data_IF_147464364997
#
_entry.id   IF_147464364997
#
_cell.length_a   1.000
_cell.length_b   1.000
_cell.length_c   1.000
_cell.angle_alpha   90.00
_cell.angle_beta   90.00
_cell.angle_gamma   90.00
#
_symmetry.space_group_name_H-M   'P 1'
#
loop_
_entity.id
_entity.type
_entity.pdbx_description
1 polymer ?
#
# COMPACT_ATOMS: atom_id res chain seq x y z
N UNK A 1 7.43 -5.80 -16.97
CA UNK A 1 6.94 -4.77 -16.37
C UNK A 1 5.64 -5.65 -15.43
N UNK A 2 6.01 -6.32 -14.09
CA UNK A 2 4.73 -6.58 -13.16
C UNK A 2 3.81 -5.32 -13.09
N UNK A 3 2.68 -5.84 -13.92
CA UNK A 3 1.49 -4.98 -13.43
C UNK A 3 0.93 -4.99 -11.82
N UNK A 4 0.79 -3.60 -11.15
CA UNK A 4 -0.12 -3.78 -9.94
C UNK A 4 -1.17 -4.41 -10.66
N UNK A 5 -1.45 -5.24 -9.89
CA UNK A 5 -3.13 -5.81 -9.93
C UNK A 5 -3.72 -6.03 -9.04
N UNK A 6 -4.43 -4.54 -8.92
CA UNK A 6 -4.95 -4.48 -7.66
C UNK A 6 -6.38 -6.02 -7.60
N UNK A 7 -6.78 -6.16 -6.34
CA UNK A 7 -8.23 -7.03 -6.25
C UNK A 7 -9.18 -6.95 -6.45
N UNK A 8 -9.13 -5.51 -7.08
CA UNK A 8 -10.48 -5.08 -7.31
C UNK A 8 -10.68 -4.85 -9.25
N UNK A 9 -11.35 -4.98 -10.08
CA UNK A 9 -11.98 -4.67 -11.08
C UNK A 9 -12.06 -3.16 -11.58
N UNK A 10 -12.16 -2.43 -10.49
CA UNK A 10 -12.17 -1.21 -10.08
C UNK A 10 -10.85 -0.16 -11.14
N UNK A 11 -11.76 0.47 -11.97
CA UNK A 11 -10.54 1.24 -12.77
C UNK A 11 -9.37 1.60 -11.57
N UNK A 12 -8.40 1.78 -12.04
CA UNK A 12 -7.31 2.70 -11.37
C UNK A 12 -7.85 4.19 -12.09
N UNK A 13 -7.55 5.28 -10.74
CA UNK A 13 -7.89 6.45 -11.14
C UNK A 13 -7.09 6.97 -12.10
N UNK A 14 -7.07 7.83 -12.68
CA UNK A 14 -6.55 8.30 -14.20
C UNK A 14 -5.21 9.16 -13.83
N UNK A 15 -5.01 9.64 -12.74
CA UNK A 15 -3.49 10.38 -12.44
C UNK A 15 -2.84 9.23 -11.44
N UNK A 16 -3.07 8.09 -11.58
CA UNK A 16 -2.26 7.05 -10.91
C UNK A 16 -1.14 6.50 -12.03
N UNK A 17 0.01 6.21 -11.58
CA UNK A 17 0.98 5.48 -12.35
C UNK A 17 1.02 4.17 -11.64
N UNK A 18 0.78 2.92 -12.41
CA UNK A 18 1.20 1.78 -12.50
C UNK A 18 2.62 1.38 -11.36
N UNK A 19 3.06 2.50 -12.19
CA UNK A 19 4.94 2.07 -11.66
C UNK A 19 4.61 2.36 -10.49
N UNK A 20 4.50 3.36 -9.68
CA UNK A 20 4.37 3.81 -8.71
C UNK A 20 4.05 3.36 -7.26
N UNK A 21 2.87 1.79 -7.76
CA UNK A 21 3.13 1.26 -6.63
C UNK A 21 3.93 -0.21 -6.60
N UNK A 22 5.12 -0.03 -7.85
CA UNK A 22 5.95 -1.31 -8.07
C UNK A 22 7.44 -0.91 -6.99
N UNK A 23 7.67 0.01 -6.55
CA UNK A 23 8.97 0.61 -5.91
C UNK A 23 9.47 -0.79 -4.78
N UNK A 24 8.45 -1.11 -4.09
CA UNK A 24 8.77 -2.75 -3.33
C UNK A 24 9.32 -3.55 -3.62
N UNK A 25 8.37 -3.76 -4.71
CA UNK A 25 8.67 -5.65 -5.52
C UNK A 25 9.92 -5.76 -6.21
N UNK A 26 10.21 -3.94 -6.57
CA UNK A 26 11.33 -4.52 -7.93
C UNK A 26 12.93 -4.08 -6.98
N UNK A 27 12.91 -3.75 -5.75
CA UNK A 27 14.00 -4.25 -5.09
C UNK A 27 14.85 -5.54 -4.77
N UNK A 28 13.87 -6.96 -4.60
CA UNK A 28 14.12 -7.84 -4.35
C UNK A 28 15.20 -8.42 -5.58
N UNK A 29 14.84 -8.16 -6.56
CA UNK A 29 14.60 -9.02 -7.97
C UNK A 29 16.18 -8.13 -8.16
N UNK A 30 16.88 -6.93 -8.39
CA UNK A 30 17.98 -6.42 -8.39
C UNK A 30 19.05 -6.81 -7.51
N UNK A 31 18.37 -6.88 -6.03
CA UNK A 31 19.08 -7.76 -4.80
C UNK A 31 19.57 -8.80 -5.01
N UNK A 32 18.62 -9.71 -5.44
CA UNK A 32 18.66 -11.35 -5.71
C UNK A 32 19.96 -11.16 -6.29
N UNK A 33 20.04 -11.15 -8.02
CA UNK A 33 20.96 -10.45 -8.92
C UNK A 33 21.96 -9.95 -8.22
N UNK A 34 22.49 -9.21 -7.89
CA UNK A 34 23.23 -8.59 -6.54
C UNK A 34 24.06 -9.70 -6.05
N UNK A 35 23.88 -10.29 -5.06
CA UNK A 35 23.64 -11.46 -3.86
C UNK A 35 24.81 -12.50 -5.59
N UNK A 36 24.37 -12.73 -6.06
CA UNK A 36 24.55 -13.77 -7.20
C UNK A 36 26.18 -13.08 -7.84
N UNK A 37 25.55 -12.17 -8.52
CA UNK A 37 27.06 -11.56 -8.64
C UNK A 37 28.32 -11.41 -7.82
N UNK A 38 28.00 -10.93 -6.40
CA UNK A 38 28.79 -10.75 -5.38
C UNK A 38 29.44 -11.72 -4.97
N UNK A 39 28.75 -13.55 -5.38
CA UNK A 39 28.91 -14.97 -5.03
C UNK A 39 29.91 -14.93 -5.97
N UNK A 40 29.69 -14.94 -7.29
CA UNK A 40 30.51 -15.26 -8.30
C UNK A 40 31.89 -14.47 -8.18
N UNK A 41 31.98 -13.11 -7.85
CA UNK A 41 33.27 -12.14 -7.68
C UNK A 41 33.79 -13.04 -6.84
N UNK A 42 33.49 -12.95 -5.07
CA UNK A 42 34.23 -14.06 -4.38
C UNK A 42 34.89 -14.83 -4.45
N UNK A 43 33.88 -16.10 -5.05
CA UNK A 43 34.68 -17.28 -5.61
C UNK A 43 35.80 -16.97 -6.80
N UNK A 44 35.43 -15.94 -7.49
CA UNK A 44 36.55 -16.40 -8.78
C UNK A 44 38.15 -15.63 -7.74
N UNK A 45 37.81 -14.08 -7.07
CA UNK A 45 38.61 -13.72 -6.29
C UNK A 45 39.71 -14.82 -5.15
N UNK A 46 38.91 -15.62 -4.58
CA UNK A 46 39.15 -16.79 -3.74
C UNK A 46 39.78 -18.17 -4.76
N UNK A 47 39.48 -18.15 -5.74
CA UNK A 47 40.74 -19.01 -6.90
C UNK A 47 42.11 -18.76 -7.15
N UNK A 48 41.79 -17.36 -7.47
CA UNK A 48 43.64 -16.37 -7.71
C UNK A 48 44.07 -16.34 -6.69
N UNK A 49 43.83 -16.26 -5.53
CA UNK A 49 44.32 -16.73 -3.91
C UNK A 49 44.74 -17.25 -3.54
N UNK A 50 44.39 -18.64 -3.76
CA UNK A 50 44.49 -20.21 -3.07
C UNK A 50 45.13 -21.09 -4.49
N UNK A 51 44.90 -20.95 -5.38
CA UNK A 51 45.91 -21.52 -6.75
C UNK A 51 45.12 -22.88 -6.80
N UNK A 52 45.06 -23.34 -8.16
CA UNK A 52 44.73 -24.71 -9.21
C UNK A 52 44.13 -26.02 -7.78
N UNK A 53 45.03 -25.98 -7.24
CA UNK A 53 44.56 -27.39 -6.03
C UNK A 53 43.33 -27.06 -5.31
N UNK A 54 43.09 -26.17 -4.87
CA UNK A 54 42.18 -26.20 -4.11
C UNK A 54 41.00 -25.11 -4.59
N UNK A 55 40.72 -24.55 -5.82
CA UNK A 55 39.83 -23.63 -6.26
C UNK A 55 38.54 -24.42 -6.71
N UNK A 56 38.47 -25.93 -7.01
CA UNK A 56 37.47 -26.36 -7.11
C UNK A 56 36.53 -26.65 -5.63
N UNK A 57 37.14 -26.86 -4.75
CA UNK A 57 36.44 -26.73 -3.35
C UNK A 57 36.36 -25.41 -3.08
N UNK A 58 36.60 -24.46 -3.21
CA UNK A 58 36.40 -22.92 -2.37
C UNK A 58 35.30 -22.80 -3.27
N UNK A 59 35.29 -22.86 -4.90
CA UNK A 59 34.21 -22.41 -5.56
C UNK A 59 32.89 -23.51 -5.42
N UNK A 60 32.94 -24.24 -5.09
CA UNK A 60 31.88 -25.34 -4.37
C UNK A 60 31.16 -24.28 -2.55
N UNK A 61 32.03 -24.69 -2.10
CA UNK A 61 31.63 -23.81 -0.84
C UNK A 61 31.15 -22.33 -0.78
N UNK A 62 31.28 -21.85 -2.08
CA UNK A 62 30.93 -20.29 -2.28
C UNK A 62 29.61 -20.25 -3.47
N UNK A 63 29.69 -20.99 -4.06
CA UNK A 63 28.53 -20.66 -5.05
C UNK A 63 27.43 -21.50 -4.18
N UNK A 64 27.12 -22.67 -3.85
CA UNK A 64 26.03 -23.65 -3.04
C UNK A 64 25.76 -22.93 -2.26
N UNK A 65 25.76 -22.26 -1.48
CA UNK A 65 24.87 -21.27 -0.23
C UNK A 65 24.49 -20.14 -1.15
N UNK A 66 25.47 -19.57 -2.17
CA UNK A 66 24.92 -18.80 -2.95
C UNK A 66 23.74 -18.86 -3.62
N UNK A 67 23.14 -20.32 -4.59
CA UNK A 67 22.30 -20.49 -5.14
C UNK A 67 21.36 -20.70 -4.78
N UNK A 68 21.39 -21.44 -2.98
CA UNK A 68 20.48 -21.77 -2.12
C UNK A 68 19.61 -20.65 -1.80
N UNK A 69 20.77 -19.61 -1.08
CA UNK A 69 20.13 -18.13 -0.83
C UNK A 69 19.34 -17.51 -1.96
N UNK A 70 19.87 -17.51 -3.38
CA UNK A 70 18.65 -16.83 -4.53
C UNK A 70 17.76 -17.88 -4.89
N UNK A 71 17.62 -19.23 -4.51
CA UNK A 71 16.55 -20.34 -4.61
C UNK A 71 15.51 -20.07 -3.50
N UNK A 72 16.23 -19.67 -2.58
CA UNK A 72 14.84 -19.32 -1.30
C UNK A 72 14.26 -17.88 -1.71
N UNK A 73 15.22 -16.75 -2.18
CA UNK A 73 14.89 -15.49 -2.04
C UNK A 73 13.68 -15.34 -3.63
N UNK A 74 14.15 -16.31 -4.41
CA UNK A 74 13.61 -16.02 -6.00
C UNK A 74 11.89 -17.08 -4.94
N UNK A 75 12.20 -17.77 -4.59
CA UNK A 75 11.03 -18.95 -3.96
C UNK A 75 10.08 -17.76 -2.62
N UNK A 76 10.66 -17.12 -2.22
CA UNK A 76 9.73 -16.12 -1.32
C UNK A 76 9.26 -15.23 -1.78
N UNK A 77 10.06 -14.71 -2.92
CA UNK A 77 9.45 -13.90 -4.28
C UNK A 77 7.93 -14.19 -4.21
N UNK A 78 8.23 -15.27 -4.92
CA UNK A 78 7.14 -16.07 -5.49
C UNK A 78 5.89 -16.12 -4.69
N UNK A 79 6.22 -16.49 -3.37
CA UNK A 79 5.19 -16.75 -2.44
C UNK A 79 4.94 -15.47 -1.65
N UNK A 80 5.17 -14.51 -2.19
CA UNK A 80 4.63 -12.90 -2.14
C UNK A 80 3.48 -12.57 -2.59
N UNK A 81 2.18 -12.23 -1.68
CA UNK A 81 0.89 -12.10 -2.43
C UNK A 81 1.27 -10.89 -3.99
N UNK A 82 0.51 -11.23 -5.13
CA UNK A 82 0.68 -10.89 -6.12
C UNK A 82 -0.38 -9.65 -5.99
N UNK A 83 -1.09 -10.08 -5.00
CA UNK A 83 -2.68 -9.12 -5.34
C UNK A 83 -2.64 -8.26 -3.77
N UNK A 84 -2.88 -7.08 -3.74
CA UNK A 84 -2.63 -6.12 -2.88
C UNK A 84 -3.72 -6.81 -1.73
N UNK A 85 -3.61 -6.98 -0.54
CA UNK A 85 -4.39 -6.70 0.20
C UNK A 85 -5.81 -6.29 0.96
N UNK A 86 -7.08 -7.22 0.97
CA UNK A 86 -8.16 -6.12 1.10
C UNK A 86 -8.53 -6.77 2.54
N UNK A 87 -7.54 -5.65 3.52
CA UNK A 87 -7.66 -5.94 4.74
C UNK A 87 -9.00 -4.36 5.27
N UNK A 88 -9.63 -4.21 6.25
CA UNK A 88 -10.09 -3.54 6.62
C UNK A 88 -11.36 -4.52 8.04
N UNK A 89 -11.50 -4.24 9.06
CA UNK A 89 -12.28 -4.52 9.74
C UNK A 89 -13.30 -3.73 10.50
N UNK A 90 -14.70 -3.86 10.78
CA UNK A 90 -15.65 -3.04 12.36
C UNK A 90 -15.25 -2.86 13.31
N UNK A 91 -14.63 -1.98 14.04
CA UNK A 91 -14.32 -1.68 15.58
C UNK A 91 -15.15 -0.83 16.23
N UNK A 92 -15.77 -0.97 17.04
CA UNK A 92 -16.77 0.00 17.95
C UNK A 92 -15.62 0.95 18.33
N UNK A 93 -15.72 2.36 18.09
CA UNK A 93 -14.82 3.86 18.63
C UNK A 93 -15.27 4.35 20.03
N UNK A 94 -15.14 5.83 19.79
CA UNK A 94 -15.29 6.18 21.09
C UNK A 94 -16.68 6.79 21.14
N UNK A 95 -17.84 6.80 20.13
CA UNK A 95 -18.71 7.41 20.08
C UNK A 95 -19.49 6.30 18.95
N UNK A 96 -18.88 5.49 17.94
CA UNK A 96 -19.58 4.69 16.91
C UNK A 96 -19.00 3.82 16.18
N UNK A 97 -19.80 2.93 15.77
CA UNK A 97 -19.34 1.27 14.96
C UNK A 97 -17.98 2.02 13.57
N UNK A 98 -16.99 1.66 13.61
CA UNK A 98 -16.33 2.75 12.30
C UNK A 98 -15.97 1.52 11.51
N UNK A 99 -15.63 1.67 10.14
CA UNK A 99 -15.27 0.52 9.38
C UNK A 99 -13.74 1.16 9.32
N UNK A 100 -12.47 0.07 9.98
CA UNK A 100 -11.49 0.77 10.49
C UNK A 100 -10.38 -0.23 9.13
N UNK A 101 -9.81 0.83 8.11
CA UNK A 101 -8.45 0.63 7.29
C UNK A 101 -7.20 0.69 7.71
N UNK A 102 -6.77 -0.49 7.67
CA UNK A 102 -5.44 -0.64 8.71
C UNK A 102 -4.09 0.23 7.86
N UNK A 103 -3.02 0.92 8.18
CA UNK A 103 -2.14 1.48 7.66
C UNK A 103 -0.98 1.09 8.02
N UNK A 104 0.03 0.82 7.47
CA UNK A 104 1.34 1.10 7.26
C UNK A 104 1.68 2.00 8.85
N UNK A 105 2.55 1.96 9.36
CA UNK A 105 3.35 2.36 10.22
C UNK A 105 5.27 2.03 9.80
N UNK A 106 5.37 2.77 9.52
CA UNK A 106 6.65 3.28 9.15
C UNK A 106 7.79 3.35 10.49
N UNK A 107 7.02 2.94 12.10
CA UNK A 107 7.98 3.32 13.06
C UNK A 107 9.30 2.15 13.13
N UNK A 108 10.16 2.00 13.27
CA UNK A 108 11.38 1.33 13.43
C UNK A 108 11.33 0.56 15.06
N UNK A 109 10.47 1.70 15.77
CA UNK A 109 10.75 1.61 16.97
C UNK A 109 9.13 0.57 17.84
N UNK A 110 9.34 -0.85 17.63
CA UNK A 110 8.01 -1.34 17.97
C UNK A 110 8.07 -1.25 19.92
N UNK A 111 7.09 -0.63 19.65
CA UNK A 111 6.43 -1.03 21.39
C UNK A 111 5.56 -0.58 21.24
N UNK A 112 4.73 0.66 21.17
CA UNK A 112 3.18 1.46 21.03
C UNK A 112 2.71 1.10 20.23
N UNK A 113 1.34 -0.03 20.82
CA UNK A 113 0.33 -0.45 19.21
C UNK A 113 -0.67 0.62 19.50
N UNK A 114 -0.32 2.19 18.90
CA UNK A 114 -1.14 2.89 18.54
C UNK A 114 -1.64 1.98 17.51
N UNK A 115 -3.63 2.16 17.43
CA UNK A 115 -4.39 1.81 16.41
C UNK A 115 -4.30 2.70 15.15
N UNK A 116 -3.40 2.23 14.17
CA UNK A 116 -2.89 3.36 13.11
C UNK A 116 -4.05 3.20 12.02
N UNK A 117 -4.57 3.72 11.69
CA UNK A 117 -5.85 3.58 10.47
C UNK A 117 -6.56 4.69 10.70
N UNK A 118 -7.21 4.52 9.20
CA UNK A 118 -7.97 4.89 8.77
C UNK A 118 -9.54 5.07 9.23
N UNK A 119 -10.14 5.30 10.32
CA UNK A 119 -11.71 4.94 10.50
C UNK A 119 -13.04 5.77 9.86
N UNK A 120 -13.78 4.83 9.19
CA UNK A 120 -14.84 5.45 8.55
C UNK A 120 -16.18 5.24 9.60
N UNK A 121 -16.55 6.64 10.25
CA UNK A 121 -18.08 6.20 11.02
C UNK A 121 -19.19 6.63 9.74
N UNK A 122 -20.30 7.20 10.18
CA UNK A 122 -21.63 7.74 9.34
C UNK A 122 -21.37 9.19 9.10
N UNK A 123 -20.36 9.76 10.54
CA UNK A 123 -20.31 11.40 10.43
C UNK A 123 -18.60 11.92 10.49
N UNK A 124 -18.08 10.98 10.19
CA UNK A 124 -16.93 11.55 9.86
C UNK A 124 -15.62 10.43 9.13
N UNK A 125 -14.99 11.13 8.77
CA UNK A 125 -13.31 10.22 8.29
C UNK A 125 -12.43 10.84 9.46
N UNK A 126 -11.51 9.68 10.21
CA UNK A 126 -10.68 9.80 11.26
C UNK A 126 -9.06 9.11 10.32
N UNK A 127 -8.40 9.88 10.38
CA UNK A 127 -7.25 9.56 10.15
C UNK A 127 -6.42 9.52 11.29
N UNK A 128 -5.89 8.31 11.36
CA UNK A 128 -4.77 8.06 12.46
C UNK A 128 -3.30 7.56 11.97
N UNK A 129 -2.89 8.49 11.76
CA UNK A 129 -1.70 8.41 11.24
C UNK A 129 -0.82 9.43 12.25
N UNK A 130 0.19 9.36 12.70
CA UNK A 130 1.46 10.11 13.67
C UNK A 130 1.11 10.61 15.04
N UNK A 131 1.40 11.56 15.59
CA UNK A 131 1.05 12.25 16.56
C UNK A 131 -0.71 12.66 17.22
N UNK A 132 -1.41 13.17 16.10
CA UNK A 132 -2.55 13.26 16.29
C UNK A 132 -3.43 12.82 15.41
N UNK A 133 -4.76 12.82 15.37
CA UNK A 133 -5.59 12.07 14.68
C UNK A 133 -5.92 13.56 14.17
N UNK A 134 -6.66 13.27 12.73
CA UNK A 134 -7.51 14.35 12.04
C UNK A 134 -8.64 13.73 11.95
N UNK A 135 -9.63 14.37 12.32
CA UNK A 135 -11.16 14.05 11.80
C UNK A 135 -11.57 15.20 10.84
N UNK A 136 -12.30 14.30 10.07
CA UNK A 136 -13.09 15.49 8.97
C UNK A 136 -14.43 14.88 8.85
N UNK A 137 -15.48 15.83 8.83
CA UNK A 137 -16.66 15.49 9.08
C UNK A 137 -17.13 15.39 7.55
N UNK A 138 -17.79 13.93 6.86
CA UNK A 138 -17.78 13.92 5.40
C UNK A 138 -18.59 15.18 4.62
N UNK A 139 -18.91 16.01 5.47
CA UNK A 139 -20.22 17.17 4.82
C UNK A 139 -18.75 18.23 4.44
N UNK A 140 -17.77 18.55 5.39
CA UNK A 140 -16.84 19.01 5.30
C UNK A 140 -15.69 18.72 4.01
N UNK A 141 -15.56 17.91 3.52
CA UNK A 141 -15.38 17.20 2.00
C UNK A 141 -15.72 17.38 1.12
N UNK A 142 -15.32 18.47 -0.03
CA UNK A 142 -15.55 18.36 -1.08
C UNK A 142 -15.32 17.62 -2.19
N UNK A 143 -14.43 17.06 -2.44
CA UNK A 143 -13.56 15.97 -3.20
C UNK A 143 -12.84 15.07 -2.77
N UNK A 144 -13.03 13.70 -3.28
CA UNK A 144 -11.83 13.05 -3.36
C UNK A 144 -10.87 12.75 -4.55
N UNK A 145 -9.59 13.26 -4.79
CA UNK A 145 -9.21 13.32 -6.04
C UNK A 145 -7.74 12.66 -5.89
N UNK A 146 -7.14 11.87 -6.47
CA UNK A 146 -6.32 11.06 -7.61
C UNK A 146 -4.76 12.29 -8.18
N UNK A 147 -3.22 12.01 -7.16
CA UNK A 147 -2.26 12.21 -7.91
C UNK A 147 -1.09 11.17 -8.10
N UNK A 148 -0.10 11.28 -8.74
CA UNK A 148 0.85 11.16 -8.64
C UNK A 148 2.31 12.22 -8.45
N UNK A 149 2.73 12.13 -6.97
CA UNK A 149 3.60 13.08 -6.39
C UNK A 149 5.13 12.18 -6.78
N UNK A 150 6.24 13.21 -6.90
CA UNK A 150 7.35 12.76 -7.08
C UNK A 150 8.17 13.36 -6.16
N UNK A 151 8.73 12.50 -5.18
CA UNK A 151 9.51 12.66 -3.90
C UNK A 151 10.68 11.89 -4.14
N UNK A 152 11.61 12.75 -4.14
CA UNK A 152 12.90 12.38 -4.30
C UNK A 152 13.46 11.44 -5.45
N UNK A 153 13.23 11.75 -6.33
CA UNK A 153 13.17 10.57 -7.41
C UNK A 153 12.04 9.59 -7.72
N UNK A 154 11.79 9.33 -6.49
CA UNK A 154 10.72 8.05 -6.69
C UNK A 154 9.27 8.89 -6.77
N UNK A 155 8.13 8.42 -7.90
CA UNK A 155 6.95 8.39 -7.90
C UNK A 155 6.13 7.37 -6.55
N UNK A 156 5.20 8.37 -6.22
CA UNK A 156 3.93 7.71 -5.12
C UNK A 156 2.88 8.40 -5.64
N UNK A 157 1.83 7.38 -5.56
CA UNK A 157 0.29 7.39 -5.40
C UNK A 157 -0.44 8.25 -4.40
N UNK A 158 -1.12 9.12 -4.72
CA UNK A 158 -1.46 10.02 -3.21
C UNK A 158 -2.71 10.07 -3.24
N UNK A 159 -4.16 9.82 -2.83
CA UNK A 159 -5.32 9.72 -2.34
C UNK A 159 -5.38 11.27 -1.50
N UNK A 160 -6.19 12.69 -2.54
CA UNK A 160 -6.10 13.28 -1.59
C UNK A 160 -7.66 13.89 -0.76
N UNK A 161 -7.80 14.09 0.29
CA UNK A 161 -9.05 14.42 0.35
C UNK A 161 -9.00 16.11 0.58
N UNK A 162 -9.85 16.38 0.33
CA UNK A 162 -10.21 17.97 -0.19
C UNK A 162 -11.13 18.60 0.47
N UNK A 163 -10.61 19.71 1.73
CA UNK A 163 -11.64 20.06 2.53
C UNK A 163 -13.00 21.22 1.40
N UNK A 164 -14.10 21.52 2.10
CA UNK A 164 -14.80 22.25 1.59
C UNK A 164 -14.87 23.68 2.85
N UNK A 165 -14.18 24.83 2.16
CA UNK A 165 -14.24 25.80 3.20
C UNK A 165 -13.34 26.28 3.09
N UNK A 166 -12.68 27.78 2.96
CA UNK A 166 -11.63 29.02 3.29
C UNK A 166 -11.13 28.52 4.64
N UNK A 167 -11.87 28.15 5.40
CA UNK A 167 -11.20 28.45 6.91
C UNK A 167 -10.18 27.11 7.44
N UNK A 168 -10.44 26.19 6.73
CA UNK A 168 -9.80 24.75 6.77
C UNK A 168 -8.27 25.23 6.51
N UNK A 169 -7.89 26.11 6.00
CA UNK A 169 -6.57 26.92 5.00
C UNK A 169 -6.97 25.38 3.90
N UNK A 170 -6.29 25.75 2.65
CA UNK A 170 -5.89 25.43 1.37
C UNK A 170 -5.33 23.57 1.94
N UNK A 171 -5.43 23.19 3.22
CA UNK A 171 -4.91 21.89 3.55
C UNK A 171 -5.59 20.87 3.32
N UNK A 172 -4.78 20.22 2.13
CA UNK A 172 -5.29 18.72 1.43
C UNK A 172 -4.86 18.00 2.16
N UNK A 173 -5.17 16.68 2.86
CA UNK A 173 -4.89 15.90 3.41
C UNK A 173 -4.40 14.65 2.70
N UNK A 174 -3.33 14.84 2.45
CA UNK A 174 -2.46 13.71 1.76
C UNK A 174 -2.37 12.15 2.12
N UNK A 175 -2.76 10.98 1.66
CA UNK A 175 -3.07 9.88 1.74
C UNK A 175 -1.64 9.21 1.12
N UNK A 176 -0.79 9.21 0.90
CA UNK A 176 0.16 8.45 0.16
C UNK A 176 -0.20 6.95 0.52
N UNK A 177 0.01 6.11 -0.88
CA UNK A 177 -0.68 4.64 -1.15
C UNK A 177 0.48 3.45 -0.48
N UNK A 178 1.41 4.26 0.10
CA UNK A 178 2.46 3.43 1.01
C UNK A 178 2.74 3.52 2.20
N UNK A 179 1.20 4.33 2.62
CA UNK A 179 0.82 4.05 4.17
C UNK A 179 -0.35 3.13 4.11
N UNK A 180 -0.80 2.88 2.94
CA UNK A 180 -1.94 1.82 3.30
C UNK A 180 -1.69 0.14 3.18
N UNK A 181 -2.25 -0.40 4.38
CA UNK A 181 -2.11 -2.06 4.60
C UNK A 181 -3.10 -2.59 3.57
N UNK A 182 -3.77 -2.26 2.82
CA UNK A 182 -5.19 -2.47 2.08
C UNK A 182 -4.77 -2.29 0.79
N UNK A 183 -5.53 -2.64 -0.16
CA UNK A 183 -5.73 -1.88 -1.70
C UNK A 183 -5.95 -0.48 -1.74
N UNK A 184 -5.27 0.23 -2.22
CA UNK A 184 -5.43 1.94 -2.44
C UNK A 184 -6.50 2.37 -3.28
N UNK A 185 -6.85 1.44 -4.22
CA UNK A 185 -7.18 1.92 -5.67
C UNK A 185 -8.69 1.37 -4.86
N UNK A 186 -9.26 0.62 -3.95
CA UNK A 186 -10.49 0.36 -3.22
C UNK A 186 -10.77 1.38 -2.03
N UNK A 187 -9.43 1.76 -1.36
CA UNK A 187 -9.78 3.22 -0.92
C UNK A 187 -9.89 4.22 -1.49
N UNK A 188 -9.58 4.86 -2.61
CA UNK A 188 -9.82 5.57 -2.90
C UNK A 188 -11.30 5.87 -3.64
N UNK A 189 -11.82 4.88 -4.14
CA UNK A 189 -13.06 4.51 -4.72
C UNK A 189 -13.59 4.34 -3.51
N UNK A 190 -13.63 3.66 -2.16
CA UNK A 190 -14.89 3.55 -0.92
C UNK A 190 -14.94 5.53 -0.93
N UNK A 191 -14.07 6.26 -0.58
CA UNK A 191 -13.52 7.28 -0.18
C UNK A 191 -14.81 8.41 -0.98
N UNK A 192 -14.79 7.97 -2.05
CA UNK A 192 -15.27 8.94 -3.18
C UNK A 192 -16.23 8.59 -3.52
N UNK A 193 -17.26 7.33 -3.44
CA UNK A 193 -18.50 6.75 -3.07
C UNK A 193 -19.14 7.15 -1.94
N UNK A 194 -18.59 7.46 -0.56
CA UNK A 194 -19.55 7.84 0.34
C UNK A 194 -19.31 9.83 0.56
N UNK A 195 -18.56 10.37 -0.13
CA UNK A 195 -19.11 11.42 -0.57
C UNK A 195 -20.08 11.54 -1.57
N UNK A 196 -19.84 11.06 -2.32
CA UNK A 196 -21.14 10.92 -3.39
C UNK A 196 -22.32 10.69 -3.01
N UNK A 197 -22.28 9.85 -1.54
CA UNK A 197 -23.61 9.11 -1.46
C UNK A 197 -23.78 9.22 -0.36
N UNK A 198 -24.47 10.19 0.39
CA UNK A 198 -24.55 10.53 1.90
C UNK A 198 -25.58 9.90 2.53
N UNK A 199 -26.50 9.30 1.70
CA UNK A 199 -27.50 8.89 2.43
C UNK A 199 -26.95 6.97 2.78
N UNK A 200 -25.86 6.82 2.07
CA UNK A 200 -25.44 5.54 2.24
C UNK A 200 -24.43 5.12 3.25
N UNK A 201 -24.16 6.36 4.02
CA UNK A 201 -23.13 6.49 5.24
C UNK A 201 -23.22 5.49 6.41
N UNK A 202 -24.60 5.78 6.31
CA UNK A 202 -25.02 4.36 7.58
C UNK A 202 -24.12 3.10 7.65
N UNK A 203 -23.92 2.52 6.60
CA UNK A 203 -23.67 1.72 6.00
C UNK A 203 -21.90 1.13 6.99
N UNK A 204 -21.26 2.16 6.48
CA UNK A 204 -20.02 2.79 7.59
C UNK A 204 -20.42 2.21 9.22
N UNK A 205 -19.49 1.43 9.75
CA UNK A 205 -19.52 0.94 10.76
C UNK A 205 -20.14 -0.70 10.98
N UNK A 206 -21.07 -0.83 9.79
CA UNK A 206 -21.48 -2.53 10.07
C UNK A 206 -21.28 -2.95 8.87
N UNK A 207 -21.86 -4.59 8.91
CA UNK A 207 -21.19 -5.36 7.99
C UNK A 207 -21.41 -5.34 6.37
N UNK A 208 -22.75 -4.79 6.24
CA UNK A 208 -22.45 -4.11 4.51
C UNK A 208 -21.76 -3.29 4.43
N UNK A 209 -20.92 -1.78 4.95
CA UNK A 209 -19.65 -1.25 4.53
C UNK A 209 -18.68 -2.03 4.41
N UNK A 210 -18.90 -3.34 5.26
CA UNK A 210 -17.37 -4.09 5.36
C UNK A 210 -17.62 -4.70 3.52
N UNK A 211 -18.47 -5.34 3.93
CA UNK A 211 -18.93 -6.14 2.56
C UNK A 211 -18.48 -5.70 0.99
N UNK A 212 -19.41 -4.23 0.75
CA UNK A 212 -19.10 -3.58 0.17
C UNK A 212 -17.32 -3.01 -0.48
N UNK A 213 -16.61 -3.01 0.26
CA UNK A 213 -15.08 -2.49 0.14
C UNK A 213 -14.36 -4.48 0.03
N UNK A 214 -15.17 -5.17 0.51
CA UNK A 214 -14.28 -6.41 0.19
C UNK A 214 -14.32 -7.05 -1.00
N UNK A 215 -15.92 -6.66 -1.24
CA UNK A 215 -15.97 -6.79 -2.74
C UNK A 215 -16.20 -5.95 -4.10
N UNK A 216 -15.87 -4.75 -3.38
CA UNK A 216 -15.32 -3.38 -4.62
C UNK A 216 -16.66 -3.19 -5.01
N UNK A 217 -18.05 -3.07 -4.08
CA UNK A 217 -19.44 -2.66 -4.42
C UNK A 217 -19.53 -1.11 -5.01
N UNK A 218 -18.65 -0.68 -5.79
CA UNK A 218 -18.22 1.03 -5.79
C UNK A 218 -18.48 1.46 -7.24
N UNK A 219 -18.55 0.32 -7.97
CA UNK A 219 -18.06 0.40 -9.36
C UNK A 219 -19.30 0.88 -10.29
N UNK A 220 -20.36 -0.17 -10.03
CA UNK A 220 -21.54 0.41 -10.97
C UNK A 220 -22.15 1.40 -10.78
N UNK A 221 -22.07 2.33 -9.37
CA UNK A 221 -22.74 3.56 -8.85
C UNK A 221 -21.96 4.76 -9.11
N UNK A 222 -20.62 4.56 -9.74
CA UNK A 222 -19.87 5.88 -9.88
C UNK A 222 -19.88 5.99 -11.41
N UNK A 223 -20.36 5.47 -12.59
CA UNK A 223 -20.01 4.67 -13.82
C UNK A 223 -21.60 5.74 -14.13
N UNK A 224 -22.58 5.93 -13.17
CA UNK A 224 -23.80 6.62 -13.71
C UNK A 224 -23.45 8.16 -13.53
N UNK A 225 -22.79 9.03 -12.99
CA UNK A 225 -21.99 9.67 -12.84
C UNK A 225 -21.43 10.25 -13.94
N UNK A 226 -21.17 9.72 -14.61
CA UNK A 226 -20.16 10.13 -15.66
C UNK A 226 -20.92 10.19 -17.84
N UNK A 227 -22.59 9.73 -17.70
CA UNK A 227 -22.96 9.76 -18.71
C UNK A 227 -24.37 10.97 -18.27
#
# INVERSE_FOLDING_TARGET
MGAYLSTSDLPLPADWERKAFGSYRYAVLPFAMGLLFLQAMLGVIWAVLVGEGSAREGILVILLPGALCTAFLLAAWSKIPRKAPVAAEIRTTAGDDALVLPVRRNSVLAGIRSTAGIELTPGHVTIRYGKSPIGIAWDDISAIESRCDKVRSTRTNVIDIVPRGPETGSRIIDLPHTFLATDPTRVYHLLRFYVCNPELRWELGNQAGLYRFQHGGYGSEMRADRS
#
